data_IF_196404003937
#
_entry.id   IF_196404003937
#
_cell.length_a   1.000
_cell.length_b   1.000
_cell.length_c   1.000
_cell.angle_alpha   90.00
_cell.angle_beta   90.00
_cell.angle_gamma   90.00
#
_symmetry.space_group_name_H-M   'P 1'
#
loop_
_entity.id
_entity.type
_entity.pdbx_description
1 polymer ?
#
# COMPACT_ATOMS: atom_id res chain seq x y z
N UNK A 1 12.34 19.37 13.37
CA UNK A 1 12.55 19.49 12.28
C UNK A 1 13.64 18.69 11.62
N UNK A 2 15.12 19.15 12.20
CA UNK A 2 16.27 18.30 11.87
C UNK A 2 16.35 17.40 12.54
N UNK A 3 15.82 16.63 13.07
CA UNK A 3 16.12 15.13 13.75
C UNK A 3 15.30 14.08 13.18
N UNK A 4 13.72 14.68 12.63
CA UNK A 4 12.73 14.34 12.16
C UNK A 4 13.04 13.52 10.38
N UNK A 5 13.89 14.83 9.75
CA UNK A 5 14.83 15.12 8.34
C UNK A 5 15.90 13.65 8.42
N UNK A 6 16.49 13.89 9.50
CA UNK A 6 17.23 12.40 9.93
C UNK A 6 16.97 10.87 9.91
N UNK A 7 15.42 10.95 10.48
CA UNK A 7 15.16 9.89 10.93
C UNK A 7 14.25 9.42 9.28
N UNK A 8 13.67 10.01 9.28
CA UNK A 8 13.55 9.57 7.35
C UNK A 8 14.00 9.52 6.36
N UNK A 9 15.28 10.13 6.37
CA UNK A 9 16.54 9.92 5.60
C UNK A 9 17.12 8.72 5.60
N UNK A 10 17.11 8.04 7.41
CA UNK A 10 17.87 6.82 7.49
C UNK A 10 16.80 5.94 7.29
N UNK A 11 15.74 5.71 7.23
CA UNK A 11 14.30 4.62 6.68
C UNK A 11 14.34 4.70 5.65
N UNK A 12 14.06 5.87 4.19
CA UNK A 12 14.35 5.98 3.57
C UNK A 12 15.44 5.07 2.23
N UNK A 13 16.85 5.30 3.21
CA UNK A 13 17.85 5.13 2.57
C UNK A 13 18.06 3.88 2.80
N UNK A 14 17.53 3.19 4.16
CA UNK A 14 17.73 1.30 4.22
C UNK A 14 16.79 1.21 3.35
N UNK A 15 15.23 1.52 3.32
CA UNK A 15 14.21 0.80 2.40
C UNK A 15 15.07 0.95 0.95
N UNK A 16 15.80 1.90 0.09
CA UNK A 16 16.24 1.75 -1.05
C UNK A 16 17.11 0.55 -0.69
N UNK A 17 18.39 0.86 0.16
CA UNK A 17 19.04 -0.25 0.13
C UNK A 17 18.76 -1.44 0.18
N UNK A 18 17.64 -2.19 0.93
CA UNK A 18 17.25 -3.29 0.59
C UNK A 18 16.44 -3.51 -0.51
N UNK A 19 15.73 -2.74 -1.27
CA UNK A 19 15.22 -2.52 -2.62
C UNK A 19 15.83 -2.95 -3.78
N UNK A 20 17.17 -2.43 -3.60
CA UNK A 20 18.14 -2.92 -4.44
C UNK A 20 19.12 -4.44 -4.09
N UNK A 21 19.10 -4.93 -2.99
CA UNK A 21 19.25 -6.37 -2.78
C UNK A 21 18.48 -7.18 -3.30
N UNK A 22 16.63 -6.69 -3.68
CA UNK A 22 15.80 -7.93 -3.19
C UNK A 22 15.24 -7.59 -4.63
N UNK A 23 15.57 -7.31 -5.59
CA UNK A 23 15.44 -6.53 -6.74
C UNK A 23 14.18 -7.00 -7.32
N UNK A 24 14.29 -8.60 -7.73
CA UNK A 24 13.43 -9.34 -8.41
C UNK A 24 12.26 -10.08 -7.53
N UNK A 25 12.37 -9.65 -6.43
CA UNK A 25 11.00 -10.19 -5.37
C UNK A 25 10.95 -9.16 -4.32
N UNK A 26 11.35 -7.58 -5.20
CA UNK A 26 10.98 -6.33 -4.25
C UNK A 26 9.54 -5.94 -5.48
N UNK A 27 8.17 -5.34 -4.32
CA UNK A 27 6.90 -5.58 -5.26
C UNK A 27 7.27 -4.27 -6.31
N UNK A 28 6.85 -4.22 -7.52
CA UNK A 28 6.49 -2.79 -8.11
C UNK A 28 5.28 -1.79 -7.12
N UNK A 29 5.40 -0.67 -6.80
CA UNK A 29 4.40 0.00 -6.09
C UNK A 29 2.69 0.63 -6.66
N UNK A 30 2.91 0.33 -8.29
CA UNK A 30 1.87 0.54 -9.03
C UNK A 30 1.24 -0.50 -9.17
N UNK A 31 1.54 -1.74 -8.78
CA UNK A 31 1.12 -3.54 -8.76
C UNK A 31 0.57 -3.63 -7.11
N UNK A 32 1.21 -2.49 -6.05
CA UNK A 32 0.57 -2.37 -4.83
C UNK A 32 -0.42 -1.69 -4.82
N UNK A 33 -0.61 -0.89 -4.85
CA UNK A 33 -1.19 0.80 -4.38
C UNK A 33 -2.38 0.97 -5.61
N UNK A 34 -3.21 0.15 -5.92
CA UNK A 34 -4.23 0.07 -7.08
C UNK A 34 -5.60 0.76 -6.89
N UNK A 35 -6.15 0.65 -5.79
CA UNK A 35 -7.18 0.93 -5.56
C UNK A 35 -7.62 2.81 -5.10
N UNK A 36 -9.04 2.84 -5.46
CA UNK A 36 -9.32 4.46 -5.43
C UNK A 36 -10.82 4.23 -5.05
N UNK A 37 -11.02 4.93 -4.04
CA UNK A 37 -12.49 4.98 -3.18
C UNK A 37 -13.75 5.27 -4.06
N UNK A 38 -14.72 4.58 -4.69
CA UNK A 38 -15.59 4.81 -5.71
C UNK A 38 -15.21 4.17 -6.90
N UNK A 39 -14.11 4.37 -7.56
CA UNK A 39 -14.47 3.92 -8.49
C UNK A 39 -13.45 2.19 -8.56
N UNK A 40 -14.64 1.49 -9.92
CA UNK A 40 -14.39 0.19 -9.79
C UNK A 40 -13.06 0.00 -10.91
N UNK A 41 -11.87 0.31 -10.52
CA UNK A 41 -10.94 -0.53 -11.83
C UNK A 41 -9.72 0.29 -11.31
N UNK A 42 -8.60 -0.41 -11.24
CA UNK A 42 -7.41 -0.19 -11.32
C UNK A 42 -7.10 0.97 -11.19
N UNK A 43 -6.73 1.83 -10.54
CA UNK A 43 -5.72 3.44 -10.64
C UNK A 43 -4.71 3.52 -9.71
N UNK A 44 -3.62 2.96 -10.59
CA UNK A 44 -2.24 2.90 -9.85
C UNK A 44 -2.18 4.07 -9.30
N UNK A 45 -1.39 4.67 -7.96
CA UNK A 45 -1.10 5.20 -7.00
C UNK A 45 -1.71 6.84 -7.64
N UNK A 46 -3.22 6.68 -8.12
CA UNK A 46 -4.09 8.22 -8.21
C UNK A 46 -4.42 8.17 -6.59
N UNK A 47 -4.66 7.55 -5.43
CA UNK A 47 -5.12 7.23 -4.20
C UNK A 47 -3.69 8.19 -3.52
N UNK A 48 -2.50 7.73 -3.64
CA UNK A 48 -1.27 7.92 -2.72
C UNK A 48 -0.93 10.01 -2.97
N UNK A 49 -1.44 10.26 -4.55
CA UNK A 49 -1.33 11.75 -5.57
C UNK A 49 -2.09 12.01 -4.42
N UNK A 50 -3.64 11.50 -4.45
CA UNK A 50 -4.94 12.64 -3.41
C UNK A 50 -4.08 12.89 -2.27
N UNK A 51 -3.85 11.95 -1.56
CA UNK A 51 -3.25 11.88 0.05
C UNK A 51 -2.16 13.17 0.04
N UNK A 52 -1.34 12.98 -1.04
CA UNK A 52 -0.05 13.96 -1.57
C UNK A 52 -0.92 15.40 -1.34
N UNK A 53 -1.94 15.84 -2.51
CA UNK A 53 -2.74 16.57 -2.56
C UNK A 53 -3.71 17.43 -1.46
N UNK A 54 -3.76 16.50 -0.39
CA UNK A 54 -4.34 17.17 0.72
C UNK A 54 -3.33 17.46 1.54
N UNK A 55 -2.29 16.94 1.49
CA UNK A 55 -1.42 17.41 2.68
C UNK A 55 -0.39 19.15 2.15
N UNK A 56 -0.53 19.06 0.50
CA UNK A 56 -0.02 20.45 -0.05
C UNK A 56 -1.14 21.55 0.30
N UNK A 57 -2.61 20.81 0.12
CA UNK A 57 -3.56 21.70 0.69
C UNK A 57 -3.64 22.36 1.98
N UNK A 58 -3.03 21.21 2.86
CA UNK A 58 -3.26 22.23 3.92
C UNK A 58 -2.48 22.38 4.37
N UNK A 59 -1.23 22.18 3.82
CA UNK A 59 0.26 23.08 4.38
C UNK A 59 -0.22 24.79 4.33
N UNK A 60 -0.76 24.64 2.24
CA UNK A 60 -1.05 26.27 1.94
C UNK A 60 -2.26 26.90 3.24
N UNK A 61 -3.52 26.23 3.71
CA UNK A 61 -4.05 26.11 5.33
C UNK A 61 -3.51 26.94 6.37
N UNK A 62 -2.25 26.65 6.46
CA UNK A 62 -1.57 26.71 7.46
C UNK A 62 -1.07 28.01 7.06
N UNK A 63 -0.01 28.06 6.57
CA UNK A 63 0.32 29.53 6.21
C UNK A 63 -0.51 30.54 5.91
N UNK A 64 -1.80 30.44 5.49
CA UNK A 64 -2.81 31.47 5.83
C UNK A 64 -2.97 31.81 7.28
N UNK A 65 -3.25 30.67 7.58
CA UNK A 65 -3.58 31.09 9.02
C UNK A 65 -2.34 31.67 9.37
N UNK A 66 -1.56 31.26 9.88
CA UNK A 66 -0.14 32.58 10.19
C UNK A 66 0.16 33.46 9.73
N UNK A 67 -0.35 33.70 8.12
CA UNK A 67 -0.49 34.66 7.82
C UNK A 67 -1.57 36.21 8.32
N UNK A 68 -2.86 35.56 8.73
CA UNK A 68 -4.51 36.20 9.18
C UNK A 68 -4.06 36.30 10.74
N UNK A 69 -2.95 35.55 11.40
CA UNK A 69 -2.23 35.97 13.00
C UNK A 69 -1.48 37.32 12.92
N UNK A 70 -0.52 37.31 11.64
CA UNK A 70 -0.23 38.53 11.85
C UNK A 70 -0.65 40.17 11.35
N UNK A 71 -1.36 39.64 11.13
CA UNK A 71 -2.68 40.72 10.57
C UNK A 71 -3.49 40.98 11.63
N UNK A 72 -3.40 40.34 12.69
CA UNK A 72 -4.64 40.30 14.14
C UNK A 72 -5.58 40.08 13.55
N UNK A 73 -5.86 39.30 12.03
CA UNK A 73 -7.27 38.88 11.97
C UNK A 73 -7.83 37.34 12.73
N UNK A 74 -8.04 37.68 13.75
CA UNK A 74 -8.66 36.60 14.25
C UNK A 74 -9.88 35.95 13.43
N UNK A 75 -10.77 35.86 12.83
CA UNK A 75 -11.58 35.39 12.20
C UNK A 75 -11.27 34.46 11.13
N UNK A 76 -9.70 35.08 10.38
CA UNK A 76 -9.21 34.44 9.03
C UNK A 76 -7.96 33.17 10.11
N UNK A 77 -7.98 33.46 11.15
CA UNK A 77 -7.23 32.50 11.73
C UNK A 77 -7.54 31.24 11.94
N UNK A 78 -9.19 31.60 12.83
CA UNK A 78 -9.88 30.36 13.11
C UNK A 78 -10.60 29.49 11.31
N UNK A 79 -10.95 30.50 10.75
CA UNK A 79 -11.24 29.66 9.76
C UNK A 79 -10.17 28.96 8.90
N UNK A 80 -8.90 29.27 8.67
CA UNK A 80 -7.66 28.67 7.77
C UNK A 80 -7.33 27.54 8.90
N UNK A 81 -7.28 27.46 10.45
CA UNK A 81 -6.87 26.76 11.10
C UNK A 81 -7.72 26.03 11.15
N UNK A 82 -9.07 25.86 10.72
CA UNK A 82 -10.16 24.84 10.94
C UNK A 82 -9.61 24.04 9.82
N UNK A 83 -9.64 24.56 8.83
CA UNK A 83 -9.44 23.75 7.42
C UNK A 83 -8.02 23.22 7.28
N UNK A 84 -6.69 23.88 8.09
CA UNK A 84 -5.92 23.07 8.10
C UNK A 84 -5.97 21.41 9.27
N UNK A 85 -6.75 21.44 10.18
CA UNK A 85 -7.14 20.49 10.96
C UNK A 85 -8.04 19.73 10.25
N UNK A 86 -9.17 19.98 9.11
CA UNK A 86 -10.22 19.27 8.48
C UNK A 86 -9.13 18.03 8.01
N UNK A 87 -7.82 19.37 6.95
CA UNK A 87 -6.90 18.53 5.86
C UNK A 87 -5.72 16.77 6.92
N UNK A 88 -5.44 17.50 7.51
CA UNK A 88 -4.98 16.66 8.82
C UNK A 88 -6.09 15.17 9.18
N UNK A 89 -6.97 15.25 9.32
CA UNK A 89 -7.81 14.08 9.57
C UNK A 89 -8.50 13.55 8.23
N UNK A 90 -8.83 14.48 7.11
CA UNK A 90 -8.81 13.78 5.93
C UNK A 90 -7.67 12.82 5.51
N UNK A 91 -6.48 13.17 5.72
CA UNK A 91 -4.58 12.28 5.37
C UNK A 91 -5.15 11.21 6.55
N UNK A 92 -5.43 11.28 7.89
CA UNK A 92 -5.41 10.55 8.47
C UNK A 92 -6.48 9.04 8.75
N UNK A 93 -7.21 9.47 7.75
CA UNK A 93 -8.45 8.73 7.42
C UNK A 93 -7.81 7.87 6.22
N UNK A 94 -7.54 8.66 5.35
CA UNK A 94 -7.14 8.29 4.02
C UNK A 94 -5.87 7.04 4.56
N UNK A 95 -4.69 7.85 5.05
CA UNK A 95 -4.25 6.99 5.09
C UNK A 95 -4.54 5.23 6.44
N UNK A 96 -5.51 5.45 7.09
CA UNK A 96 -6.26 4.09 7.42
C UNK A 96 -6.56 3.54 6.63
N UNK A 97 -8.05 3.61 5.58
CA UNK A 97 -8.42 3.18 4.57
C UNK A 97 -7.33 2.54 3.32
N UNK A 98 -5.83 3.11 3.37
CA UNK A 98 -5.03 2.47 2.77
C UNK A 98 -4.77 1.51 3.50
N UNK A 99 -4.31 1.42 4.88
CA UNK A 99 -3.54 -0.01 5.77
C UNK A 99 -4.29 -1.03 5.47
N UNK A 100 -6.26 -0.69 5.76
CA UNK A 100 -6.56 -1.76 5.46
C UNK A 100 -6.41 -2.42 4.24
N UNK A 101 -6.82 -1.76 3.17
CA UNK A 101 -6.99 -2.94 2.24
C UNK A 101 -5.50 -3.63 1.90
N UNK A 102 -4.36 -2.95 2.12
CA UNK A 102 -3.14 -3.58 2.40
C UNK A 102 -3.07 -5.03 2.99
N UNK A 103 -3.67 -4.88 4.46
CA UNK A 103 -2.95 -5.63 5.39
C UNK A 103 -4.39 -6.86 4.52
N UNK A 104 -6.28 -6.21 4.24
CA UNK A 104 -6.71 -7.56 3.76
C UNK A 104 -6.12 -8.05 2.59
N UNK A 105 -5.45 -7.61 1.83
CA UNK A 105 -5.05 -8.11 0.67
C UNK A 105 -6.04 -7.54 -0.43
N UNK A 106 -5.83 -8.28 -2.23
CA UNK A 106 -6.84 -7.74 -3.68
C UNK A 106 -6.59 -9.04 -4.20
N UNK A 107 -4.98 -9.57 -4.51
CA UNK A 107 -4.89 -10.17 -5.32
C UNK A 107 -4.46 -11.43 -4.99
N UNK A 108 -3.71 -11.50 -3.89
CA UNK A 108 -3.54 -12.96 -3.49
C UNK A 108 -2.18 -13.59 -3.84
N UNK A 109 -1.31 -13.94 -3.36
CA UNK A 109 0.04 -14.81 -4.05
C UNK A 109 0.53 -16.21 -3.49
N UNK A 110 1.57 -16.59 -4.03
CA UNK A 110 1.87 -18.03 -3.44
C UNK A 110 3.33 -17.81 -2.34
N UNK A 111 3.48 -18.52 -1.65
CA UNK A 111 5.00 -18.51 -1.11
C UNK A 111 4.92 -19.54 -1.31
N UNK A 112 6.47 -19.57 -1.94
CA UNK A 112 7.61 -21.18 -1.71
C UNK A 112 8.04 -21.79 -0.55
N UNK A 113 8.89 -22.68 -0.39
CA UNK A 113 9.11 -23.32 0.23
C UNK A 113 10.78 -22.54 0.67
N UNK A 114 11.11 -21.60 -0.41
CA UNK A 114 12.34 -20.91 0.00
C UNK A 114 11.81 -19.47 0.76
N UNK A 115 10.79 -19.14 0.88
CA UNK A 115 9.96 -17.82 1.41
C UNK A 115 9.91 -17.02 0.43
N UNK A 116 10.23 -17.29 -0.83
CA UNK A 116 10.45 -16.49 -2.05
C UNK A 116 8.63 -16.53 -2.58
N UNK A 117 8.17 -14.92 -2.59
CA UNK A 117 6.88 -14.64 -2.83
C UNK A 117 6.40 -14.68 -4.33
N UNK A 118 5.83 -15.37 -5.37
CA UNK A 118 5.31 -15.25 -6.63
C UNK A 118 3.66 -14.62 -6.93
N UNK A 119 3.22 -13.83 -7.77
CA UNK A 119 2.37 -13.89 -7.96
C UNK A 119 1.60 -14.50 -8.88
N UNK A 120 0.62 -15.34 -9.59
CA UNK A 120 -0.18 -16.09 -10.05
C UNK A 120 -0.06 -15.11 -11.38
N UNK A 121 0.09 -15.84 -12.65
CA UNK A 121 -0.16 -14.91 -13.56
C UNK A 121 -0.71 -16.01 -15.07
N UNK A 122 -1.33 -15.82 -16.02
CA UNK A 122 -1.62 -15.86 -17.53
C UNK A 122 -0.15 -16.40 -18.20
N UNK A 123 -0.04 -17.12 -19.56
CA UNK A 123 0.77 -17.40 -19.91
C UNK A 123 2.02 -15.92 -20.81
N UNK A 124 0.72 -15.19 -20.77
CA UNK A 124 1.53 -13.72 -21.25
C UNK A 124 1.74 -12.67 -20.17
N UNK A 125 1.87 -13.35 -18.84
CA UNK A 125 2.78 -12.50 -17.39
C UNK A 125 1.61 -11.81 -16.95
N UNK A 126 0.10 -11.57 -17.53
CA UNK A 126 -0.46 -10.32 -16.71
C UNK A 126 -0.78 -11.17 -15.59
N UNK A 127 -0.78 -10.16 -14.27
CA UNK A 127 -0.96 -10.71 -13.22
C UNK A 127 -2.38 -10.71 -12.95
N UNK A 128 -2.78 -12.62 -12.34
CA UNK A 128 -4.16 -12.87 -12.10
C UNK A 128 -4.17 -12.92 -10.90
N UNK A 129 -5.76 -12.83 -10.08
CA UNK A 129 -6.12 -12.81 -9.07
C UNK A 129 -6.59 -13.93 -8.80
N UNK A 130 -6.54 -14.47 -6.94
CA UNK A 130 -6.75 -15.74 -7.01
C UNK A 130 -8.05 -16.16 -6.96
N UNK A 131 -9.22 -15.03 -6.91
CA UNK A 131 -10.41 -15.17 -7.62
C UNK A 131 -10.05 -15.68 -8.73
N UNK A 132 -10.10 -14.75 -10.03
CA UNK A 132 -10.09 -14.86 -10.66
C UNK A 132 -9.51 -16.25 -11.48
N UNK A 133 -8.38 -16.95 -10.96
CA UNK A 133 -8.39 -18.27 -11.26
C UNK A 133 -9.10 -19.08 -10.72
N UNK A 134 -9.64 -19.07 -9.32
CA UNK A 134 -10.81 -20.03 -8.55
C UNK A 134 -12.59 -20.31 -9.29
N UNK A 135 -12.63 -18.83 -9.44
CA UNK A 135 -13.96 -18.83 -9.68
C UNK A 135 -14.09 -18.20 -11.47
N UNK A 136 -13.01 -18.08 -12.18
CA UNK A 136 -12.79 -18.16 -13.79
C UNK A 136 -13.38 -16.33 -13.71
N UNK A 137 -13.73 -15.34 -13.19
CA UNK A 137 -14.06 -14.46 -12.86
C UNK A 137 -13.43 -13.62 -11.82
N UNK A 138 -13.16 -12.10 -12.93
CA UNK A 138 -12.39 -10.83 -11.88
C UNK A 138 -13.52 -10.72 -10.56
N UNK A 139 -12.50 -11.15 -9.35
CA UNK A 139 -13.33 -10.08 -8.26
C UNK A 139 -13.98 -8.79 -8.34
N UNK A 140 -14.99 -8.75 -7.47
CA UNK A 140 -15.34 -7.42 -7.12
C UNK A 140 -14.35 -6.73 -6.59
N UNK A 141 -13.83 -5.22 -7.17
CA UNK A 141 -13.51 -3.92 -6.27
C UNK A 141 -13.66 -3.98 -5.37
N UNK A 142 -12.51 -4.07 -3.98
CA UNK A 142 -13.16 -3.97 -2.90
C UNK A 142 -13.86 -4.88 -1.77
N UNK A 143 -13.88 -6.00 -2.64
CA UNK A 143 -14.53 -7.12 -1.34
C UNK A 143 -13.36 -8.52 -1.36
N UNK A 144 -13.25 -9.06 -0.34
CA UNK A 144 -12.18 -9.21 0.48
C UNK A 144 -12.46 -11.11 0.13
N UNK A 145 -11.87 -11.85 -0.80
CA UNK A 145 -12.25 -13.33 -0.96
C UNK A 145 -11.42 -14.14 -0.05
N UNK A 146 -11.08 -14.92 0.40
CA UNK A 146 -10.47 -15.79 1.32
C UNK A 146 -10.50 -17.68 0.44
N UNK A 147 -9.43 -17.77 -0.10
CA UNK A 147 -9.05 -19.19 -0.81
C UNK A 147 -8.46 -20.11 0.31
N UNK A 148 -8.19 -21.06 0.23
CA UNK A 148 -7.71 -22.31 0.84
C UNK A 148 -6.28 -22.73 -0.12
N UNK A 149 -5.31 -22.80 0.68
CA UNK A 149 -4.21 -23.75 -0.17
C UNK A 149 -4.50 -24.99 -1.46
N UNK A 150 -5.19 -25.24 -0.65
CA UNK A 150 -5.89 -26.81 -1.15
C UNK A 150 -6.86 -26.22 -2.90
N UNK A 151 -8.10 -25.52 -2.86
CA UNK A 151 -8.62 -24.88 -3.40
C UNK A 151 -8.04 -23.89 -4.72
N UNK A 152 -6.60 -23.12 -4.65
CA UNK A 152 -6.05 -22.71 -5.05
C UNK A 152 -5.02 -23.58 -6.00
N UNK A 153 -4.49 -24.76 -5.40
CA UNK A 153 -3.81 -25.97 -6.20
C UNK A 153 -4.45 -26.34 -6.99
N UNK A 154 -5.83 -27.03 -6.76
CA UNK A 154 -6.60 -27.34 -7.49
C UNK A 154 -6.91 -26.93 -8.84
N UNK A 155 -7.52 -25.63 -8.77
CA UNK A 155 -7.25 -24.63 -9.74
C UNK A 155 -6.42 -24.41 -10.18
N UNK A 156 -5.44 -23.94 -9.86
CA UNK A 156 -4.26 -23.84 -10.75
C UNK A 156 -3.98 -25.56 -11.68
N UNK A 157 -3.64 -26.49 -11.23
CA UNK A 157 -3.74 -28.06 -11.47
C UNK A 157 -4.38 -27.92 -13.12
N UNK A 158 -5.52 -27.34 -12.80
CA UNK A 158 -6.79 -27.82 -13.85
C UNK A 158 -6.61 -26.82 -15.01
N UNK A 159 -6.39 -25.69 -14.70
CA UNK A 159 -6.01 -24.40 -15.92
C UNK A 159 -4.71 -24.48 -16.06
N UNK A 160 -4.68 -24.48 -17.46
CA UNK A 160 -3.55 -24.66 -18.35
C UNK A 160 -2.63 -23.26 -18.45
N UNK A 161 -3.78 -22.54 -18.75
CA UNK A 161 -3.47 -21.05 -19.22
C UNK A 161 -2.45 -20.43 -18.15
N UNK A 162 -2.25 -20.81 -17.04
CA UNK A 162 -1.52 -20.02 -15.55
C UNK A 162 -0.47 -20.34 -15.73
N UNK A 163 0.70 -19.81 -15.05
CA UNK A 163 1.83 -20.06 -14.61
C UNK A 163 1.89 -19.12 -13.37
N UNK A 164 3.03 -18.52 -12.81
CA UNK A 164 3.98 -17.76 -11.75
C UNK A 164 4.80 -16.91 -12.19
N UNK A 165 4.63 -15.77 -11.49
CA UNK A 165 6.20 -14.75 -11.99
C UNK A 165 6.30 -14.29 -10.84
N UNK A 166 7.86 -13.65 -10.73
CA UNK A 166 8.07 -12.71 -9.52
C UNK A 166 7.51 -11.36 -9.97
N UNK A 167 7.14 -10.81 -8.16
CA UNK A 167 6.21 -9.70 -8.15
C UNK A 167 7.51 -8.35 -8.64
N UNK A 168 9.01 -8.73 -8.73
CA UNK A 168 9.91 -7.55 -8.89
C UNK A 168 9.71 -7.05 -10.43
N UNK A 169 10.50 -5.85 -10.40
CA UNK A 169 10.59 -5.01 -11.95
C UNK A 169 10.54 -6.44 -12.99
N UNK A 170 11.76 -7.06 -13.10
CA UNK A 170 12.35 -7.75 -13.46
C UNK A 170 11.16 -9.52 -14.09
N UNK A 171 9.80 -9.51 -14.12
CA UNK A 171 8.81 -9.71 -14.64
C UNK A 171 9.31 -11.08 -14.84
N UNK A 172 9.80 -12.04 -14.13
CA UNK A 172 10.74 -13.19 -14.40
C UNK A 172 9.24 -14.31 -14.41
N UNK A 173 8.66 -15.09 -15.54
CA UNK A 173 7.63 -15.88 -15.33
C UNK A 173 8.16 -17.15 -15.44
N UNK A 174 7.57 -17.95 -14.67
CA UNK A 174 8.22 -19.76 -14.70
C UNK A 174 7.33 -20.44 -15.29
N UNK A 175 8.41 -21.16 -16.29
CA UNK A 175 7.90 -22.65 -16.88
C UNK A 175 6.63 -23.61 -15.91
N UNK A 176 5.62 -23.82 -17.12
CA UNK A 176 4.33 -24.23 -16.32
C UNK A 176 5.01 -25.48 -15.75
N UNK A 177 5.66 -26.46 -16.40
CA UNK A 177 5.89 -27.63 -15.63
C UNK A 177 6.37 -27.33 -14.24
N UNK A 178 7.80 -26.03 -14.74
CA UNK A 178 8.19 -26.28 -13.08
C UNK A 178 7.25 -25.70 -12.06
N UNK A 179 6.50 -24.80 -12.63
CA UNK A 179 5.39 -24.00 -11.78
C UNK A 179 4.50 -25.04 -11.33
N UNK A 180 3.77 -25.93 -11.94
CA UNK A 180 3.27 -27.09 -11.18
C UNK A 180 4.56 -27.73 -10.15
N UNK A 181 5.76 -27.70 -10.21
CA UNK A 181 6.38 -28.76 -9.31
C UNK A 181 6.18 -27.54 -8.04
N UNK A 182 6.55 -26.48 -7.92
CA UNK A 182 6.29 -25.39 -6.96
C UNK A 182 5.27 -25.10 -6.35
N UNK A 183 4.61 -25.16 -7.03
CA UNK A 183 2.81 -24.73 -6.48
C UNK A 183 1.95 -26.15 -5.60
N UNK A 184 2.81 -27.31 -5.87
CA UNK A 184 2.66 -28.35 -4.86
C UNK A 184 3.19 -28.39 -3.83
N UNK A 185 3.64 -27.61 -3.35
CA UNK A 185 4.29 -27.58 -2.34
C UNK A 185 4.36 -26.12 -1.52
N UNK A 186 3.87 -24.69 -2.50
CA UNK A 186 3.54 -23.08 -2.14
C UNK A 186 2.71 -23.57 -0.98
N UNK A 187 2.45 -22.33 -0.08
CA UNK A 187 0.98 -21.96 0.38
C UNK A 187 0.51 -20.36 0.05
N UNK A 188 -0.37 -20.56 0.56
CA UNK A 188 -1.44 -19.41 -0.45
C UNK A 188 -1.03 -18.32 0.85
N UNK A 189 -0.51 -16.95 0.40
CA UNK A 189 -1.30 -15.63 0.89
C UNK A 189 -1.64 -15.05 0.78
N UNK A 190 -2.90 -13.95 1.38
CA UNK A 190 -3.78 -13.40 1.21
C UNK A 190 -3.27 -11.72 2.03
N UNK A 191 -3.22 -10.70 1.77
CA UNK A 191 -2.90 -9.70 2.45
C UNK A 191 -1.32 -9.77 2.65
N UNK A 192 -0.81 -8.04 3.86
CA UNK A 192 -0.05 -8.22 4.62
C UNK A 192 0.10 -8.20 5.97
N UNK A 193 1.29 -8.82 6.26
CA UNK A 193 1.45 -8.63 7.65
C UNK A 193 3.05 -8.22 8.15
N UNK A 194 3.40 -8.30 9.34
CA UNK A 194 5.05 -8.17 9.38
C UNK A 194 5.61 -9.61 9.38
N UNK A 195 4.70 -10.67 9.00
CA UNK A 195 5.51 -11.96 8.99
C UNK A 195 4.89 -12.60 7.38
N UNK A 196 4.06 -11.86 6.88
CA UNK A 196 4.06 -12.81 5.25
C UNK A 196 3.63 -11.17 4.58
N UNK A 197 3.73 -11.01 3.25
CA UNK A 197 3.17 -9.93 1.65
C UNK A 197 2.80 -10.74 0.75
N UNK A 198 1.93 -10.24 0.60
CA UNK A 198 1.31 -11.16 -0.94
C UNK A 198 1.78 -10.23 -1.87
N UNK A 199 1.95 -8.92 -1.58
CA UNK A 199 2.77 -8.57 -2.48
C UNK A 199 4.44 -8.63 -3.23
N UNK A 200 5.12 -9.01 -2.41
CA UNK A 200 6.20 -9.57 -2.48
C UNK A 200 7.17 -9.80 -1.05
N UNK A 201 8.70 -9.34 -1.58
CA UNK A 201 9.35 -9.29 -0.27
C UNK A 201 8.75 -8.59 1.55
N UNK A 202 8.87 -9.55 2.44
CA UNK A 202 7.90 -8.99 3.56
C UNK A 202 8.83 -7.97 3.93
N UNK A 203 10.09 -7.30 3.74
CA UNK A 203 10.49 -6.25 4.67
C UNK A 203 9.78 -4.90 3.47
N UNK A 204 8.85 -5.09 2.40
CA UNK A 204 8.02 -4.65 1.98
C UNK A 204 6.76 -3.42 2.69
N UNK A 205 6.50 -4.46 3.44
CA UNK A 205 5.33 -4.46 4.46
C UNK A 205 6.08 -3.97 5.61
N UNK A 206 6.82 -4.39 6.45
CA UNK A 206 7.72 -3.65 7.24
C UNK A 206 8.40 -2.25 7.60
N UNK A 207 8.56 -2.03 5.91
CA UNK A 207 8.99 -0.91 5.73
C UNK A 207 7.62 0.05 5.60
N UNK A 208 6.54 0.03 4.87
CA UNK A 208 5.53 0.22 4.33
C UNK A 208 4.73 0.63 5.76
N UNK A 209 4.12 -0.02 6.82
CA UNK A 209 3.84 0.01 8.40
C UNK A 209 4.96 0.87 9.08
N UNK A 210 5.71 0.63 8.64
CA UNK A 210 7.02 1.61 9.95
C UNK A 210 7.18 3.10 9.52
N UNK A 211 7.40 3.09 8.27
CA UNK A 211 7.70 4.82 7.56
C UNK A 211 6.13 5.37 7.52
N UNK A 212 5.02 4.90 7.28
CA UNK A 212 3.73 5.55 7.18
C UNK A 212 3.04 5.62 8.30
N UNK A 213 3.82 4.80 9.57
CA UNK A 213 2.98 4.86 10.62
C UNK A 213 3.54 5.81 11.65
N UNK A 214 5.56 5.73 11.34
CA UNK A 214 5.70 6.99 11.86
C UNK A 214 5.44 8.29 11.60
N UNK A 215 4.96 8.51 10.10
CA UNK A 215 4.63 9.77 9.25
C UNK A 215 3.07 10.10 9.64
N UNK A 216 2.18 8.92 10.07
CA UNK A 216 0.82 9.30 10.42
C UNK A 216 1.10 9.77 12.13
N UNK A 217 2.12 9.02 13.04
CA UNK A 217 2.25 9.81 14.46
C UNK A 217 2.55 11.49 14.19
N UNK A 218 3.11 11.72 13.87
CA UNK A 218 4.06 13.02 13.07
C UNK A 218 2.77 13.59 12.80
N UNK A 219 1.72 13.78 11.71
CA UNK A 219 0.63 14.01 11.38
C UNK A 219 -0.32 14.31 12.76
N UNK A 220 -0.64 13.18 13.33
CA UNK A 220 -1.27 13.20 14.67
C UNK A 220 -1.28 13.82 15.20
N UNK A 221 -0.03 13.93 15.94
CA UNK A 221 0.57 15.42 16.87
C UNK A 221 0.39 16.81 16.37
N UNK A 222 1.16 16.68 15.20
CA UNK A 222 0.58 18.14 14.58
C UNK A 222 -1.25 18.56 14.43
N UNK A 223 -1.83 17.51 14.45
CA UNK A 223 -3.59 18.19 14.34
C UNK A 223 -3.92 18.27 15.90
N UNK A 224 -3.23 17.63 17.08
CA UNK A 224 -3.27 17.22 17.71
C UNK A 224 -2.96 19.19 18.74
N UNK A 225 -1.60 19.23 18.29
CA UNK A 225 -1.00 20.65 18.46
C UNK A 225 -2.80 21.88 18.31
N UNK A 226 -2.63 21.92 16.46
CA UNK A 226 -3.33 22.76 15.98
C UNK A 226 -4.78 22.81 16.70
N UNK A 227 -5.38 21.72 17.00
CA UNK A 227 -6.71 21.76 17.98
C UNK A 227 -6.39 22.64 19.42
N UNK A 228 -5.50 22.49 19.94
CA UNK A 228 -5.21 23.04 20.97
C UNK A 228 -5.15 24.31 20.70
N UNK A 229 -4.35 24.92 19.90
CA UNK A 229 -4.04 26.03 19.76
C UNK A 229 -5.28 27.06 18.91
N UNK A 230 -6.41 26.29 17.95
CA UNK A 230 -7.35 26.70 18.13
C UNK A 230 -8.60 26.87 18.67
N UNK A 231 -8.36 26.35 19.56
CA UNK A 231 -9.26 26.71 21.16
C UNK A 231 -8.87 27.54 21.67
N UNK A 232 -7.51 28.00 22.05
CA UNK A 232 -7.10 29.08 22.97
C UNK A 232 -7.03 30.53 21.76
N UNK A 233 -8.03 30.14 20.26
CA UNK A 233 -8.19 31.33 19.70
C UNK A 233 -9.25 32.15 19.79
#
# INVERSE_FOLDING_TARGET
LLSDALSFSGFLTAMGLYRFKYEDTWPVAENVFTHFPFMHGDAPLLFVALMTFILILSSVTMVMAVNAGHHMNKKGVVLWMGLTIIGGFMFLGSQAWEWYHFISGDKGAVQLENNEVMYLSDMDGKIMTLHELVEGKPGVHGEHYHFTTEEVREAFSTNNDVTIRTPGKTEKTVERSEALELMSKAEVIQGASLTSNEYGHVLFADFFFFVTGFHGTHVFSGVLLNIIIFINV
#
